data_IF_338659927224
#
_entry.id   IF_338659927224
#
_cell.length_a   1.000
_cell.length_b   1.000
_cell.length_c   1.000
_cell.angle_alpha   90.00
_cell.angle_beta   90.00
_cell.angle_gamma   90.00
#
_symmetry.space_group_name_H-M   'P 1'
#
loop_
_entity.id
_entity.type
_entity.pdbx_description
1 polymer ?
#
# COMPACT_ATOMS: atom_id res chain seq x y z
N UNK A 1 -11.14 -33.07 -0.52
CA UNK A 1 -9.87 -32.86 0.71
C UNK A 1 -9.82 -34.16 1.23
N UNK A 2 -11.03 -35.29 1.72
CA UNK A 2 -10.97 -36.49 2.20
C UNK A 2 -10.15 -37.47 1.75
N UNK A 3 -10.20 -37.28 0.21
CA UNK A 3 -9.48 -38.00 -0.83
C UNK A 3 -7.63 -37.75 -0.60
N UNK A 4 -7.32 -36.63 -0.15
CA UNK A 4 -6.17 -35.57 0.05
C UNK A 4 -5.37 -36.50 0.85
N UNK A 5 -6.07 -36.74 2.40
CA UNK A 5 -5.74 -37.02 3.37
C UNK A 5 -5.45 -39.04 3.28
N UNK A 6 -6.68 -39.45 2.55
CA UNK A 6 -6.70 -40.31 2.39
C UNK A 6 -5.37 -41.65 1.46
N UNK A 7 -4.99 -40.42 0.80
CA UNK A 7 -3.74 -40.45 -0.17
C UNK A 7 -2.33 -40.12 0.29
N UNK A 8 -2.41 -39.81 1.32
CA UNK A 8 -1.37 -39.40 2.23
C UNK A 8 -1.02 -40.59 3.40
N UNK A 9 -2.23 -40.95 3.79
CA UNK A 9 -1.91 -42.40 4.61
C UNK A 9 -1.74 -43.49 4.00
N UNK A 10 -2.21 -43.81 2.52
CA UNK A 10 -1.95 -44.93 2.04
C UNK A 10 -0.49 -44.71 1.27
N UNK A 11 -0.15 -43.65 1.11
CA UNK A 11 1.54 -43.50 0.85
C UNK A 11 2.65 -43.08 1.89
N UNK A 12 1.92 -43.16 3.27
CA UNK A 12 3.44 -43.86 3.96
C UNK A 12 3.51 -42.27 4.64
N UNK A 13 2.80 -41.03 4.56
CA UNK A 13 2.79 -40.27 5.53
C UNK A 13 2.65 -40.29 6.65
N UNK A 14 3.50 -39.32 7.73
CA UNK A 14 3.16 -40.02 8.98
C UNK A 14 2.77 -38.64 9.56
N UNK A 15 2.11 -38.57 10.59
CA UNK A 15 1.28 -37.49 10.81
C UNK A 15 0.38 -36.95 10.22
N UNK A 16 -0.38 -37.73 9.84
CA UNK A 16 -1.77 -37.22 8.73
C UNK A 16 -2.82 -36.68 9.69
N UNK A 17 -3.25 -35.64 9.92
CA UNK A 17 -4.32 -34.98 10.56
C UNK A 17 -5.97 -35.59 10.41
N UNK A 18 -6.32 -35.69 11.13
CA UNK A 18 -8.14 -36.52 10.89
C UNK A 18 -8.59 -35.01 9.74
N UNK A 19 -9.95 -35.42 9.31
CA UNK A 19 -10.36 -34.95 8.99
C UNK A 19 -11.28 -33.41 9.24
N UNK A 20 -11.75 -33.87 10.86
CA UNK A 20 -11.89 -32.85 11.37
C UNK A 20 -11.13 -32.19 11.84
N UNK A 21 -9.61 -31.74 12.46
CA UNK A 21 -8.28 -31.59 12.80
C UNK A 21 -7.81 -30.40 11.63
N UNK A 22 -7.93 -31.64 10.19
CA UNK A 22 -7.91 -30.03 9.08
C UNK A 22 -8.96 -29.41 9.14
N UNK A 23 -10.25 -29.30 9.20
CA UNK A 23 -11.48 -28.35 9.34
C UNK A 23 -11.06 -27.30 10.27
N UNK A 24 -10.88 -27.36 11.40
CA UNK A 24 -10.59 -26.63 12.95
C UNK A 24 -9.21 -25.61 12.45
N UNK A 25 -8.37 -26.63 11.36
CA UNK A 25 -7.34 -25.33 11.21
C UNK A 25 -7.81 -24.75 9.69
N UNK A 26 -8.41 -25.39 9.03
CA UNK A 26 -8.72 -24.43 7.83
C UNK A 26 -9.80 -23.17 8.73
N UNK A 27 -10.63 -23.67 9.77
CA UNK A 27 -11.69 -22.89 9.86
C UNK A 27 -10.66 -21.51 10.81
N UNK A 28 -9.72 -21.79 11.48
CA UNK A 28 -8.77 -20.62 12.06
C UNK A 28 -8.01 -19.84 11.35
N UNK A 29 -7.29 -20.33 10.55
CA UNK A 29 -7.23 -19.47 9.41
C UNK A 29 -7.65 -18.43 8.59
N UNK A 30 -8.68 -18.89 8.18
CA UNK A 30 -9.94 -17.91 7.58
C UNK A 30 -10.59 -17.49 8.84
N UNK A 31 -10.69 -17.32 10.09
CA UNK A 31 -10.71 -16.59 10.85
C UNK A 31 -9.76 -15.26 11.07
N UNK A 32 -8.55 -15.87 11.10
CA UNK A 32 -7.30 -14.75 11.22
C UNK A 32 -6.76 -14.01 10.25
N UNK A 33 -6.57 -14.71 8.84
CA UNK A 33 -6.50 -14.42 7.66
C UNK A 33 -7.56 -14.02 6.80
N UNK A 34 -8.69 -14.68 6.55
CA UNK A 34 -9.52 -14.43 5.67
C UNK A 34 -10.35 -12.95 5.64
N UNK A 35 -10.06 -12.70 4.21
CA UNK A 35 -10.93 -11.65 3.68
C UNK A 35 -12.50 -11.91 4.22
N UNK A 36 -12.69 -11.12 5.38
CA UNK A 36 -14.46 -10.74 5.39
C UNK A 36 -15.36 -11.03 4.42
N UNK A 37 -16.11 -11.41 4.48
CA UNK A 37 -17.37 -11.44 3.30
C UNK A 37 -18.49 -10.60 3.86
N UNK A 38 -19.03 -9.79 3.71
CA UNK A 38 -20.53 -8.57 4.29
C UNK A 38 -21.53 -9.03 3.42
N UNK A 39 -22.53 -9.47 4.33
CA UNK A 39 -23.87 -9.15 3.59
C UNK A 39 -24.01 -8.50 3.28
N UNK A 40 -25.00 -7.49 2.25
CA UNK A 40 -25.29 -6.58 1.80
C UNK A 40 -26.89 -6.71 0.99
N UNK A 41 -27.52 -5.67 1.22
CA UNK A 41 -29.38 -6.22 0.60
C UNK A 41 -29.16 -4.92 -0.18
N UNK A 42 -29.58 -5.08 -2.02
CA UNK A 42 -29.73 -4.08 -1.98
C UNK A 42 -31.20 -3.19 -2.20
N UNK A 43 -31.41 -2.46 -2.94
CA UNK A 43 -32.53 -1.32 -2.64
C UNK A 43 -33.57 -2.21 -3.44
N UNK A 44 -33.12 -3.41 -4.07
CA UNK A 44 -34.45 -4.08 -4.62
C UNK A 44 -34.50 -4.88 -3.83
N UNK A 45 -33.89 -5.41 -2.66
CA UNK A 45 -34.26 -6.32 -1.74
C UNK A 45 -33.22 -7.62 -1.89
N UNK A 46 -32.68 -7.55 -3.08
CA UNK A 46 -31.64 -8.54 -3.21
C UNK A 46 -30.58 -9.10 -2.21
N UNK A 47 -30.27 -10.06 -1.51
CA UNK A 47 -29.10 -10.17 -0.65
C UNK A 47 -28.05 -10.49 -2.17
N UNK A 48 -26.68 -9.54 -1.62
CA UNK A 48 -25.77 -10.11 -1.76
C UNK A 48 -24.28 -10.19 -1.20
N UNK A 49 -23.07 -10.74 -1.12
CA UNK A 49 -22.03 -10.57 -0.87
C UNK A 49 -21.16 -9.77 -0.68
N UNK A 50 -20.11 -8.94 -0.20
CA UNK A 50 -19.14 -7.83 -1.13
C UNK A 50 -18.03 -8.53 0.38
N UNK A 51 -16.95 -8.41 -0.53
CA UNK A 51 -15.79 -8.82 0.22
C UNK A 51 -14.96 -7.20 0.77
N UNK A 52 -14.33 -7.39 1.86
CA UNK A 52 -13.92 -6.09 2.28
C UNK A 52 -12.67 -5.25 1.77
N UNK A 53 -12.80 -4.47 0.27
CA UNK A 53 -11.89 -4.14 -0.06
C UNK A 53 -10.70 -4.04 0.49
N UNK A 54 -10.76 -3.20 1.61
CA UNK A 54 -9.46 -2.71 2.94
C UNK A 54 -9.02 -3.91 3.34
N UNK A 55 -9.23 -4.89 3.48
CA UNK A 55 -8.52 -6.30 4.16
C UNK A 55 -8.10 -6.80 2.73
N UNK A 56 -8.84 -6.68 1.36
CA UNK A 56 -7.99 -6.92 0.14
C UNK A 56 -6.60 -6.17 -0.01
N UNK A 57 -6.69 -5.52 0.15
CA UNK A 57 -5.08 -3.96 0.06
C UNK A 57 -4.79 -4.69 1.11
N UNK A 58 -4.88 -4.48 1.89
CA UNK A 58 -4.04 -5.17 3.07
C UNK A 58 -3.33 -6.38 2.95
N UNK A 59 -4.12 -7.25 2.65
CA UNK A 59 -3.46 -8.39 2.22
C UNK A 59 -2.65 -8.24 1.21
N UNK A 60 -2.85 -7.79 0.11
CA UNK A 60 -1.69 -7.78 -1.52
C UNK A 60 -0.60 -6.52 -0.79
N UNK A 61 -0.97 -6.00 0.16
CA UNK A 61 0.11 -5.27 0.66
C UNK A 61 1.39 -6.18 1.51
N UNK A 62 0.98 -6.52 2.31
CA UNK A 62 1.40 -7.92 3.16
C UNK A 62 2.52 -8.72 1.95
N UNK A 63 1.85 -9.16 0.91
CA UNK A 63 2.32 -9.95 -0.06
C UNK A 63 3.77 -9.38 -0.26
N UNK A 64 5.11 -9.42 -0.42
CA UNK A 64 6.30 -9.33 -1.07
C UNK A 64 6.20 -8.80 -2.80
N UNK A 65 5.37 -10.24 -3.19
CA UNK A 65 5.51 -10.12 -4.47
C UNK A 65 4.94 -9.37 -5.18
N UNK A 66 3.45 -9.52 -4.85
CA UNK A 66 1.96 -8.25 -5.11
C UNK A 66 2.78 -6.89 -4.62
N UNK A 67 3.09 -6.59 -3.46
CA UNK A 67 3.69 -5.32 -2.94
C UNK A 67 4.71 -4.72 -4.62
N UNK A 68 5.86 -6.01 -4.66
CA UNK A 68 6.64 -4.83 -5.84
C UNK A 68 6.10 -4.28 -7.25
N UNK A 69 4.80 -5.06 -7.51
CA UNK A 69 3.49 -4.13 -8.74
C UNK A 69 3.31 -2.91 -8.32
N UNK A 70 2.85 -2.93 -7.21
CA UNK A 70 2.12 -1.47 -6.96
C UNK A 70 2.81 -0.27 -7.07
N UNK A 71 1.48 0.34 -7.78
CA UNK A 71 2.69 1.71 -8.29
C UNK A 71 2.04 2.78 -7.35
N UNK A 72 2.96 2.61 -6.17
CA UNK A 72 2.32 4.11 -4.84
C UNK A 72 2.48 5.69 -4.89
N UNK A 73 2.98 6.08 -6.35
CA UNK A 73 3.36 7.27 -6.58
C UNK A 73 3.01 7.38 -8.03
N UNK A 74 2.54 8.65 -8.39
CA UNK A 74 2.57 9.29 -10.42
C UNK A 74 3.74 9.28 -10.67
N UNK A 75 4.02 8.61 -11.39
CA UNK A 75 5.23 8.38 -12.29
C UNK A 75 5.34 9.47 -13.70
N UNK A 76 6.83 9.88 -13.70
CA UNK A 76 6.88 10.91 -15.16
C UNK A 76 8.14 10.30 -15.78
N UNK A 77 6.88 8.93 -16.97
CA UNK A 77 7.78 9.09 -18.12
C UNK A 77 8.61 9.95 -18.76
N UNK A 78 9.97 9.14 -19.03
CA UNK A 78 11.13 9.75 -19.83
C UNK A 78 10.99 10.11 -21.24
N UNK A 79 10.03 9.49 -22.09
CA UNK A 79 9.86 10.05 -23.48
C UNK A 79 8.11 10.70 -23.18
N UNK A 80 7.79 10.89 -22.06
CA UNK A 80 6.75 11.98 -21.68
C UNK A 80 5.17 11.21 -21.93
N UNK A 81 5.29 10.08 -22.57
CA UNK A 81 3.87 9.76 -23.39
C UNK A 81 3.24 8.89 -21.93
N UNK A 82 2.32 9.10 -21.82
CA UNK A 82 1.34 8.70 -21.09
C UNK A 82 0.87 7.47 -21.42
N UNK A 83 1.41 6.26 -20.56
CA UNK A 83 0.44 4.72 -20.82
C UNK A 83 -0.38 4.33 -19.92
N UNK A 84 -0.57 4.52 -18.90
CA UNK A 84 -0.76 3.82 -17.58
C UNK A 84 -1.61 5.16 -16.89
N UNK A 85 -2.32 4.56 -15.89
CA UNK A 85 -2.82 5.84 -15.01
C UNK A 85 -1.69 6.54 -14.13
N UNK A 86 -0.42 6.02 -13.67
CA UNK A 86 0.14 6.34 -12.64
C UNK A 86 0.84 7.56 -13.62
N UNK A 87 1.14 7.66 -15.28
CA UNK A 87 1.74 8.40 -16.13
C UNK A 87 0.90 10.14 -16.47
N UNK A 88 -0.58 9.90 -16.20
CA UNK A 88 -1.56 10.76 -16.09
C UNK A 88 -0.74 12.09 -15.02
N UNK A 89 -0.97 13.26 -15.98
CA UNK A 89 -0.97 14.57 -15.35
C UNK A 89 -2.31 14.40 -14.35
N UNK A 90 -3.50 14.20 -14.51
CA UNK A 90 -4.38 13.71 -13.09
C UNK A 90 -3.88 13.86 -12.16
N UNK A 91 -3.31 12.50 -11.96
CA UNK A 91 -2.59 12.27 -10.67
C UNK A 91 -1.43 12.63 -10.00
N UNK A 92 -0.84 12.87 -11.39
CA UNK A 92 0.20 14.16 -10.70
C UNK A 92 0.05 15.70 -10.31
N UNK A 93 -1.17 16.45 -11.00
CA UNK A 93 -1.32 17.56 -10.51
C UNK A 93 -2.51 17.90 -10.08
N UNK A 94 -3.91 17.20 -10.82
CA UNK A 94 -5.30 17.60 -9.97
C UNK A 94 -5.55 17.21 -8.68
N UNK A 95 -5.16 15.80 -8.58
CA UNK A 95 -5.36 15.05 -7.47
C UNK A 95 -4.77 15.85 -5.96
N UNK A 96 -5.81 15.67 -5.28
CA UNK A 96 -5.46 16.02 -3.56
C UNK A 96 -4.19 15.45 -2.42
N UNK A 97 -3.53 16.50 -2.27
CA UNK A 97 -2.15 15.92 -1.83
C UNK A 97 -3.00 14.92 -0.28
N UNK A 98 -3.52 15.13 0.02
CA UNK A 98 -3.64 14.44 0.99
C UNK A 98 -4.27 13.12 0.63
N UNK A 99 -5.15 12.98 -0.43
CA UNK A 99 -5.30 11.92 -0.96
C UNK A 99 -4.00 10.81 -1.57
N UNK A 100 -2.88 11.19 -1.84
CA UNK A 100 -1.79 10.61 -2.38
C UNK A 100 -1.45 10.05 -1.11
N UNK A 101 -0.16 9.30 -1.75
CA UNK A 101 0.83 8.65 -0.75
C UNK A 101 1.81 9.84 0.52
N UNK A 102 1.55 8.99 1.56
CA UNK A 102 1.89 10.08 2.59
C UNK A 102 3.20 10.15 2.90
N UNK A 103 4.09 9.10 2.70
CA UNK A 103 5.07 8.66 3.15
C UNK A 103 6.09 8.05 1.91
N UNK A 104 7.11 8.19 1.80
CA UNK A 104 8.40 8.09 1.23
C UNK A 104 8.96 6.65 2.22
N UNK A 105 8.94 5.23 2.30
CA UNK A 105 9.89 4.46 2.78
C UNK A 105 11.06 4.30 2.30
N UNK A 106 12.23 4.81 2.86
CA UNK A 106 13.57 4.67 3.00
C UNK A 106 14.15 3.11 3.30
N UNK A 107 15.03 2.79 3.39
CA UNK A 107 15.59 1.72 3.97
C UNK A 107 15.88 1.24 5.65
N UNK A 108 16.19 2.49 6.01
CA UNK A 108 16.49 2.99 7.69
C UNK A 108 15.30 4.11 8.27
N UNK A 109 14.82 4.38 7.23
CA UNK A 109 13.98 5.93 7.68
C UNK A 109 12.77 5.70 7.03
N UNK A 110 11.78 6.71 7.53
CA UNK A 110 10.52 7.32 7.31
C UNK A 110 10.62 8.73 6.86
N UNK A 111 10.00 9.23 5.64
CA UNK A 111 9.74 10.35 5.31
C UNK A 111 8.40 11.17 4.91
N UNK A 112 7.59 11.48 5.38
CA UNK A 112 6.50 12.05 5.18
C UNK A 112 6.03 13.27 4.47
N UNK A 113 5.19 13.54 4.25
CA UNK A 113 4.43 14.68 3.05
C UNK A 113 4.43 15.57 4.99
N UNK A 114 4.65 16.88 4.35
CA UNK A 114 4.20 18.25 5.33
C UNK A 114 5.39 17.96 6.75
N UNK A 115 6.30 16.92 6.89
CA UNK A 115 7.52 16.85 7.98
C UNK A 115 8.92 17.56 7.26
N UNK A 116 9.36 18.21 8.11
CA UNK A 116 10.52 18.59 7.91
C UNK A 116 11.71 17.46 7.53
N UNK A 117 12.42 17.23 6.13
CA UNK A 117 13.52 16.20 5.96
C UNK A 117 14.78 17.15 5.55
N UNK A 118 16.14 15.94 6.58
CA UNK A 118 17.03 16.72 6.05
C UNK A 118 17.52 16.21 4.56
N UNK A 119 18.42 17.19 3.88
CA UNK A 119 19.26 16.44 2.72
C UNK A 119 20.57 15.84 3.29
N UNK A 120 21.49 15.32 1.99
CA UNK A 120 22.57 14.77 2.53
C UNK A 120 23.66 16.14 2.37
N UNK A 121 23.04 17.21 1.55
CA UNK A 121 23.92 18.37 1.38
C UNK A 121 23.65 19.06 2.95
N UNK A 122 23.32 18.85 3.97
CA UNK A 122 22.86 19.68 5.40
C UNK A 122 21.50 20.42 5.31
N UNK A 123 21.05 20.64 4.13
CA UNK A 123 19.80 21.84 3.78
C UNK A 123 18.48 20.96 4.13
N UNK A 124 17.55 21.67 4.26
CA UNK A 124 16.29 21.01 5.02
C UNK A 124 15.38 21.45 4.20
N UNK A 125 14.09 20.72 3.48
CA UNK A 125 12.89 20.37 3.17
C UNK A 125 11.74 20.42 3.47
N UNK A 126 10.67 20.62 3.78
CA UNK A 126 9.42 19.91 3.50
C UNK A 126 9.16 19.40 2.26
N UNK A 127 9.08 17.95 2.32
CA UNK A 127 8.08 17.38 1.30
C UNK A 127 6.67 17.40 0.67
N UNK A 128 6.10 17.96 0.03
CA UNK A 128 4.56 17.67 0.07
C UNK A 128 4.18 16.25 -1.36
N UNK A 129 4.67 16.41 -1.89
CA UNK A 129 4.19 15.14 -2.59
C UNK A 129 5.52 14.07 -3.26
N UNK A 130 5.15 12.89 -3.26
CA UNK A 130 6.32 11.67 -3.71
C UNK A 130 6.30 11.75 -5.34
N UNK A 131 7.04 11.39 -5.85
CA UNK A 131 6.75 10.73 -7.71
C UNK A 131 7.98 10.16 -8.14
N UNK A 132 7.55 9.00 -8.87
CA UNK A 132 8.88 8.32 -9.64
C UNK A 132 9.02 9.00 -10.96
N UNK A 133 10.50 9.18 -11.29
CA UNK A 133 11.25 9.65 -12.20
C UNK A 133 12.59 8.33 -12.04
N UNK A 134 12.95 8.45 -13.67
CA UNK A 134 13.19 7.27 -13.92
C UNK A 134 14.21 6.43 -12.94
N UNK A 135 13.05 5.47 -12.42
CA UNK A 135 13.08 4.50 -11.58
C UNK A 135 13.34 4.97 -10.31
N UNK A 136 13.72 6.39 -9.66
CA UNK A 136 13.75 6.42 -8.28
C UNK A 136 12.89 7.77 -8.04
N UNK A 137 12.74 7.27 -6.76
CA UNK A 137 12.16 8.15 -6.32
C UNK A 137 11.93 9.84 -5.86
N UNK A 138 11.54 10.87 -6.29
CA UNK A 138 11.32 12.05 -5.87
C UNK A 138 10.55 12.43 -5.47
N UNK A 139 10.82 14.15 -4.56
CA UNK A 139 9.75 14.77 -3.75
C UNK A 139 9.51 16.11 -4.63
N UNK A 140 8.58 16.58 -4.98
CA UNK A 140 8.41 18.11 -5.06
C UNK A 140 8.19 18.40 -3.47
N UNK A 141 8.71 19.95 -2.97
CA UNK A 141 9.24 20.06 -1.53
C UNK A 141 9.90 21.78 -1.92
N UNK A 142 9.23 21.88 -0.66
CA UNK A 142 9.72 23.47 0.09
C UNK A 142 11.13 23.21 0.08
N UNK A 143 11.78 24.25 -0.24
CA UNK A 143 13.13 24.60 1.00
C UNK A 143 12.83 25.53 1.97
N UNK A 144 13.52 24.89 3.50
CA UNK A 144 13.64 25.41 4.56
C UNK A 144 14.52 26.73 4.96
N UNK A 145 13.84 28.14 5.25
CA UNK A 145 14.92 28.42 5.68
C UNK A 145 15.14 28.63 6.79
N UNK A 146 15.95 28.69 7.56
CA UNK A 146 16.45 28.04 9.26
C UNK A 146 16.64 29.42 9.41
N UNK A 147 15.67 30.65 10.18
CA UNK A 147 16.16 31.96 11.35
C UNK A 147 17.19 31.86 11.88
N UNK A 148 18.05 32.67 12.71
CA UNK A 148 18.65 32.84 14.05
C UNK A 148 18.48 32.12 15.01
N UNK A 149 16.93 32.04 15.35
CA UNK A 149 15.95 31.57 16.36
C UNK A 149 16.10 29.87 16.52
N UNK A 150 16.14 29.09 15.60
CA UNK A 150 15.79 27.87 15.07
C UNK A 150 14.82 27.59 14.69
N UNK A 151 13.39 28.78 14.14
CA UNK A 151 12.31 28.50 13.81
C UNK A 151 12.58 28.03 12.46
N UNK A 152 11.90 27.87 11.49
CA UNK A 152 11.32 27.88 10.68
C UNK A 152 9.86 28.11 10.07
N UNK A 153 9.82 29.06 8.99
CA UNK A 153 8.74 29.00 8.58
C UNK A 153 8.43 28.26 7.50
N UNK A 154 7.13 27.50 7.43
CA UNK A 154 7.04 26.77 6.31
C UNK A 154 6.17 27.38 5.79
N UNK A 155 6.58 27.52 4.01
CA UNK A 155 5.39 28.32 3.40
C UNK A 155 4.23 27.80 3.72
N UNK A 156 2.96 28.58 3.75
CA UNK A 156 1.51 28.04 3.92
C UNK A 156 0.92 27.27 3.02
N UNK A 157 0.83 25.81 3.17
CA UNK A 157 0.31 25.11 1.76
C UNK A 157 -0.89 25.10 2.07
N UNK A 158 -1.56 26.75 0.93
CA UNK A 158 -2.85 26.63 0.65
C UNK A 158 -3.38 25.49 -0.57
N UNK A 159 -4.26 24.47 0.15
CA UNK A 159 -5.15 23.65 0.23
C UNK A 159 -5.72 24.26 -1.92
#
# INVERSE_FOLDING_TARGET
MRVFLWILRETGARDVPSFDRLRQVQKQIREEYGIPSIPSKSAMGNVFFMNDPRAIIAQDWANPAVRAQMHLYPEIPEDGVVREIWHALKWRKDMDLDALSPMYHAISAHYYVNEVARLKNGNFVVPIRWLMYRGKVHADAFVVAINETGDYEAPLVRG
#
